data_IF_151811278609
#
_entry.id   IF_151811278609
#
_cell.length_a   1.000
_cell.length_b   1.000
_cell.length_c   1.000
_cell.angle_alpha   90.00
_cell.angle_beta   90.00
_cell.angle_gamma   90.00
#
_symmetry.space_group_name_H-M   'P 1'
#
loop_
_entity.id
_entity.type
_entity.pdbx_description
1 polymer ?
#
# COMPACT_ATOMS: atom_id res chain seq x y z
N UNK A 1 16.04 -12.48 -39.97
CA UNK A 1 16.33 -12.05 -38.56
C UNK A 1 14.49 -12.59 -38.05
N UNK A 2 13.81 -12.81 -38.30
CA UNK A 2 12.50 -13.17 -37.45
C UNK A 2 12.72 -14.50 -37.47
N UNK A 3 12.41 -15.27 -38.52
CA UNK A 3 13.08 -16.76 -39.05
C UNK A 3 13.90 -17.35 -38.28
N UNK A 4 14.92 -17.13 -37.44
CA UNK A 4 16.07 -17.71 -37.06
C UNK A 4 15.74 -17.50 -35.60
N UNK A 5 15.09 -16.80 -34.96
CA UNK A 5 14.46 -16.69 -33.52
C UNK A 5 13.25 -17.48 -33.65
N UNK A 6 12.39 -17.70 -34.33
CA UNK A 6 10.99 -18.40 -34.37
C UNK A 6 12.16 -20.36 -34.01
N UNK A 7 12.89 -20.29 -35.68
CA UNK A 7 13.88 -21.80 -35.53
C UNK A 7 14.41 -21.65 -34.13
N UNK A 8 14.96 -21.16 -33.29
CA UNK A 8 15.62 -21.62 -32.02
C UNK A 8 14.71 -21.46 -31.07
N UNK A 9 13.38 -20.92 -31.19
CA UNK A 9 12.18 -21.61 -30.02
C UNK A 9 12.16 -22.56 -30.39
N UNK A 10 11.57 -22.99 -31.35
CA UNK A 10 11.23 -24.61 -31.73
C UNK A 10 11.90 -25.57 -31.50
N UNK A 11 13.62 -25.72 -31.64
CA UNK A 11 14.58 -26.15 -30.61
C UNK A 11 14.71 -26.32 -29.62
N UNK A 12 14.66 -25.11 -29.12
CA UNK A 12 14.35 -25.11 -27.16
C UNK A 12 12.85 -25.86 -27.14
N UNK A 13 12.06 -25.64 -27.59
CA UNK A 13 10.53 -25.98 -27.19
C UNK A 13 11.18 -27.84 -27.29
N UNK A 14 11.56 -28.56 -28.58
CA UNK A 14 11.72 -29.50 -28.71
C UNK A 14 12.23 -30.23 -27.58
N UNK A 15 13.37 -30.17 -27.29
CA UNK A 15 14.28 -30.51 -26.29
C UNK A 15 13.85 -30.35 -24.95
N UNK A 16 12.32 -29.10 -24.37
CA UNK A 16 12.35 -29.49 -23.37
C UNK A 16 11.03 -30.34 -23.38
N UNK A 17 10.16 -30.59 -24.69
CA UNK A 17 9.32 -31.69 -24.93
C UNK A 17 10.22 -33.39 -24.52
N UNK A 18 10.81 -33.48 -25.10
CA UNK A 18 12.17 -34.38 -25.27
C UNK A 18 12.44 -34.90 -23.61
N UNK A 19 12.51 -33.78 -22.85
CA UNK A 19 12.91 -34.15 -21.41
C UNK A 19 11.75 -34.22 -20.27
N UNK A 20 10.71 -34.29 -20.62
CA UNK A 20 8.90 -34.14 -20.55
C UNK A 20 9.05 -35.56 -21.10
N UNK A 21 9.32 -36.18 -22.52
CA UNK A 21 9.15 -37.40 -22.68
C UNK A 21 9.66 -38.30 -22.05
N UNK A 22 10.83 -38.16 -21.74
CA UNK A 22 11.81 -39.16 -21.15
C UNK A 22 11.36 -39.26 -19.53
N UNK A 23 10.87 -37.80 -18.81
CA UNK A 23 10.32 -38.25 -17.47
C UNK A 23 8.92 -38.99 -17.39
N UNK A 24 7.71 -38.81 -18.53
CA UNK A 24 6.49 -39.36 -18.86
C UNK A 24 6.91 -41.12 -18.59
N UNK A 25 7.98 -41.15 -19.54
CA UNK A 25 8.30 -42.37 -20.03
C UNK A 25 8.93 -43.46 -18.59
N UNK A 26 9.61 -42.72 -17.56
CA UNK A 26 10.45 -43.21 -16.04
C UNK A 26 8.99 -43.58 -15.46
N UNK A 27 7.94 -42.07 -15.55
CA UNK A 27 7.20 -42.40 -14.73
C UNK A 27 5.82 -43.83 -14.90
N UNK A 28 5.86 -44.02 -16.12
CA UNK A 28 4.93 -44.87 -16.65
C UNK A 28 5.00 -46.59 -16.41
N UNK A 29 6.66 -46.54 -16.79
CA UNK A 29 7.73 -47.32 -15.89
C UNK A 29 7.32 -47.99 -14.37
N UNK A 30 7.40 -47.28 -13.56
CA UNK A 30 7.20 -47.15 -12.19
C UNK A 30 5.63 -47.53 -11.95
N UNK A 31 4.90 -47.13 -12.57
CA UNK A 31 3.52 -47.44 -12.56
C UNK A 31 3.22 -49.34 -12.53
N UNK A 32 4.06 -49.20 -13.86
CA UNK A 32 3.62 -51.00 -14.59
C UNK A 32 4.45 -51.92 -13.57
N UNK A 33 5.45 -51.43 -12.94
CA UNK A 33 6.31 -52.08 -11.28
C UNK A 33 5.63 -52.01 -10.58
N UNK A 34 4.95 -51.27 -10.18
CA UNK A 34 3.81 -51.10 -9.04
C UNK A 34 2.82 -52.00 -9.54
N UNK A 35 2.11 -52.09 -11.05
CA UNK A 35 0.80 -52.77 -10.85
C UNK A 35 1.03 -54.67 -10.49
N UNK A 36 2.52 -55.17 -11.02
CA UNK A 36 2.97 -56.02 -10.92
C UNK A 36 3.23 -56.69 -9.28
N UNK A 37 4.03 -55.76 -8.52
CA UNK A 37 3.67 -55.51 -7.68
C UNK A 37 2.57 -55.92 -6.77
N UNK A 38 1.96 -55.08 -7.02
CA UNK A 38 0.32 -55.50 -6.55
C UNK A 38 0.18 -56.69 -6.59
N UNK A 39 0.12 -57.19 -7.98
CA UNK A 39 -0.93 -58.95 -8.29
C UNK A 39 0.11 -59.80 -7.86
N UNK A 40 1.56 -59.58 -7.02
CA UNK A 40 2.27 -60.34 -6.86
C UNK A 40 2.20 -60.56 -5.48
N UNK A 41 1.86 -59.11 -4.62
CA UNK A 41 1.25 -59.19 -2.95
C UNK A 41 -0.22 -59.73 -2.81
N UNK A 42 -1.19 -59.66 -3.74
CA UNK A 42 -2.40 -60.24 -3.99
C UNK A 42 -2.59 -61.71 -3.42
N UNK A 43 -1.19 -62.36 -4.39
CA UNK A 43 -1.41 -64.02 -3.97
C UNK A 43 -0.17 -64.38 -2.80
N UNK A 44 0.76 -63.45 -2.59
CA UNK A 44 1.44 -64.32 -1.35
C UNK A 44 0.56 -63.84 -0.24
N UNK A 45 -0.20 -62.39 -0.22
CA UNK A 45 -0.54 -61.24 1.41
C UNK A 45 -1.89 -62.09 1.36
N UNK A 46 -2.45 -63.78 0.53
CA UNK A 46 -3.79 -64.05 1.09
C UNK A 46 -3.17 -65.21 2.67
N UNK A 47 -1.87 -65.81 2.41
CA UNK A 47 -1.15 -66.76 3.55
C UNK A 47 -0.66 -65.44 4.46
N UNK A 48 0.02 -64.39 4.09
CA UNK A 48 0.26 -63.51 5.48
C UNK A 48 -1.08 -62.97 6.43
N UNK A 49 -1.83 -62.34 5.86
CA UNK A 49 -3.38 -62.09 6.06
C UNK A 49 -4.02 -63.00 6.84
N UNK A 50 -4.31 -64.38 7.13
CA UNK A 50 -4.49 -65.46 7.59
C UNK A 50 -3.91 -65.94 8.41
N UNK A 51 -2.46 -65.72 8.42
CA UNK A 51 -1.56 -65.57 9.44
C UNK A 51 -1.38 -64.31 10.78
N UNK A 52 -2.18 -63.28 10.26
CA UNK A 52 -1.88 -61.75 10.56
C UNK A 52 -3.53 -61.44 11.65
N UNK A 53 -4.31 -62.19 11.00
CA UNK A 53 -6.04 -62.31 11.40
C UNK A 53 -5.90 -63.54 12.97
N UNK A 54 -5.35 -64.86 12.45
CA UNK A 54 -4.98 -65.24 13.33
C UNK A 54 -4.24 -65.07 14.68
N UNK A 55 -3.10 -63.93 14.32
CA UNK A 55 -2.97 -63.41 15.82
C UNK A 55 -3.53 -62.20 16.39
N UNK A 56 -4.23 -61.76 15.53
CA UNK A 56 -4.88 -60.52 16.29
C UNK A 56 -6.09 -61.48 16.67
N UNK A 57 -7.32 -62.08 16.68
CA UNK A 57 -8.27 -63.15 17.24
C UNK A 57 -7.77 -63.36 18.42
N UNK A 58 -6.45 -63.89 18.53
CA UNK A 58 -5.57 -64.17 20.08
C UNK A 58 -5.73 -62.41 20.89
N UNK A 59 -5.27 -61.95 20.47
CA UNK A 59 -5.35 -60.32 21.06
C UNK A 59 -6.66 -59.80 21.68
N UNK A 60 -7.65 -60.64 21.46
CA UNK A 60 -9.14 -60.38 21.97
C UNK A 60 -9.67 -59.30 21.56
N UNK A 61 -9.43 -58.49 19.79
CA UNK A 61 -10.03 -57.44 19.22
C UNK A 61 -11.19 -57.81 18.35
N UNK A 62 -12.37 -57.41 18.94
CA UNK A 62 -13.40 -58.03 17.72
C UNK A 62 -13.18 -57.30 16.48
N UNK A 63 -12.51 -57.80 15.56
CA UNK A 63 -13.01 -57.24 14.20
C UNK A 63 -13.52 -58.21 13.27
N UNK A 64 -13.81 -57.45 12.81
CA UNK A 64 -14.60 -57.82 11.62
C UNK A 64 -13.69 -58.49 10.46
N UNK A 65 -13.03 -59.78 10.61
CA UNK A 65 -12.65 -60.25 9.44
C UNK A 65 -12.42 -60.14 8.12
N UNK A 66 -13.72 -60.01 7.40
CA UNK A 66 -14.37 -60.05 6.47
C UNK A 66 -13.84 -58.10 6.14
N UNK A 67 -14.42 -57.14 7.14
CA UNK A 67 -14.28 -55.64 6.96
C UNK A 67 -12.70 -54.95 6.46
N UNK A 68 -11.77 -56.03 7.08
CA UNK A 68 -10.31 -56.19 6.95
C UNK A 68 -9.79 -56.41 6.64
N UNK A 69 -10.13 -57.62 5.27
CA UNK A 69 -9.59 -57.70 4.46
C UNK A 69 -10.30 -57.06 3.50
N UNK A 70 -11.59 -56.81 3.38
CA UNK A 70 -11.84 -55.30 2.48
C UNK A 70 -11.34 -54.40 2.17
N UNK A 71 -10.74 -53.86 3.41
CA UNK A 71 -10.15 -52.66 3.50
C UNK A 71 -8.26 -52.53 3.44
N UNK A 72 -7.95 -54.06 3.46
CA UNK A 72 -6.68 -54.39 2.42
C UNK A 72 -6.72 -54.70 1.24
N UNK A 73 -8.04 -55.14 1.27
CA UNK A 73 -7.66 -55.47 -0.60
C UNK A 73 -8.15 -53.64 -1.58
N UNK A 74 -8.99 -53.13 -0.82
CA UNK A 74 -9.06 -51.77 -1.39
C UNK A 74 -7.76 -50.81 -1.01
N UNK A 75 -7.46 -51.15 0.09
CA UNK A 75 -5.71 -50.23 0.03
C UNK A 75 -4.79 -50.47 -1.31
N UNK A 76 -4.80 -51.93 -1.39
CA UNK A 76 -3.80 -52.96 -2.48
C UNK A 76 -4.25 -52.43 -3.77
N UNK A 77 -5.58 -52.49 -4.54
CA UNK A 77 -6.47 -52.09 -5.39
C UNK A 77 -5.92 -50.54 -5.60
N UNK A 78 -5.78 -49.81 -4.29
CA UNK A 78 -5.36 -48.18 -4.56
C UNK A 78 -4.29 -47.61 -4.30
N UNK A 79 -3.35 -48.42 -4.58
CA UNK A 79 -1.80 -48.73 -4.27
C UNK A 79 -1.28 -47.24 -5.19
N UNK A 80 -1.54 -47.26 -6.47
CA UNK A 80 -1.45 -46.27 -7.35
C UNK A 80 -1.54 -44.42 -6.35
N UNK A 81 -3.22 -44.54 -5.76
CA UNK A 81 -3.52 -43.27 -5.34
C UNK A 81 -2.89 -42.83 -3.84
N UNK A 82 -2.91 -44.05 -3.80
CA UNK A 82 -1.98 -43.93 -1.68
C UNK A 82 -0.37 -43.49 -2.10
N UNK A 83 0.25 -43.83 -3.44
CA UNK A 83 1.46 -43.49 -3.38
C UNK A 83 1.27 -41.66 -4.17
N UNK A 84 0.88 -41.34 -5.07
CA UNK A 84 0.28 -40.11 -5.35
C UNK A 84 0.32 -39.46 -4.13
N UNK A 85 -0.20 -39.82 -3.67
CA UNK A 85 -1.13 -38.81 -2.10
C UNK A 85 0.25 -38.75 -1.35
N UNK A 86 1.23 -39.90 -1.32
CA UNK A 86 2.87 -39.65 -0.22
C UNK A 86 3.42 -39.06 -1.33
N UNK A 87 3.60 -38.94 -2.73
CA UNK A 87 4.55 -38.22 -3.61
C UNK A 87 3.74 -36.85 -3.45
N UNK A 88 2.96 -36.44 -3.16
CA UNK A 88 2.27 -35.03 -3.03
C UNK A 88 2.73 -34.66 -1.70
N UNK A 89 2.26 -35.69 -0.61
CA UNK A 89 3.28 -35.35 1.03
C UNK A 89 4.77 -34.87 0.71
N UNK A 90 5.62 -35.53 0.11
CA UNK A 90 6.91 -35.48 -0.13
C UNK A 90 6.93 -33.99 -0.48
N UNK A 91 6.50 -33.52 -1.65
CA UNK A 91 6.01 -32.52 -2.16
C UNK A 91 5.85 -31.04 -1.06
N UNK A 92 5.22 -31.54 -0.28
CA UNK A 92 4.39 -30.77 0.09
C UNK A 92 5.55 -29.85 1.59
N UNK A 93 6.27 -31.22 2.34
CA UNK A 93 7.27 -31.34 2.77
C UNK A 93 8.39 -30.42 2.98
N UNK A 94 8.86 -30.99 1.44
CA UNK A 94 9.77 -30.22 0.59
C UNK A 94 9.55 -28.80 0.81
N UNK A 95 8.25 -28.82 0.04
CA UNK A 95 8.22 -27.16 -0.33
C UNK A 95 8.21 -26.62 1.22
N UNK A 96 7.27 -26.78 2.21
CA UNK A 96 7.53 -26.45 3.81
C UNK A 96 9.52 -25.80 4.23
N UNK A 97 10.14 -27.09 3.78
CA UNK A 97 11.49 -27.34 4.76
C UNK A 97 12.01 -26.09 3.15
N UNK A 98 11.46 -25.88 2.18
CA UNK A 98 12.54 -24.92 1.32
C UNK A 98 12.03 -23.17 1.33
N UNK A 99 10.67 -23.39 1.51
CA UNK A 99 10.44 -21.84 2.44
C UNK A 99 10.58 -21.52 3.96
N UNK A 100 10.19 -22.52 4.44
CA UNK A 100 10.48 -21.96 6.23
C UNK A 100 11.74 -20.77 6.25
N UNK A 101 13.01 -21.38 5.95
CA UNK A 101 14.15 -20.30 5.66
C UNK A 101 14.19 -19.58 5.35
N UNK A 102 13.27 -19.13 4.21
CA UNK A 102 12.88 -17.77 3.08
C UNK A 102 12.38 -16.93 4.13
N UNK A 103 10.99 -17.43 4.54
CA UNK A 103 10.33 -16.79 5.49
C UNK A 103 10.30 -16.61 6.53
N UNK A 104 11.41 -17.29 7.58
CA UNK A 104 12.43 -16.44 8.41
C UNK A 104 12.70 -15.42 8.83
N UNK A 105 13.92 -14.92 7.41
CA UNK A 105 14.95 -14.28 6.64
C UNK A 105 13.56 -13.26 6.60
N UNK A 106 12.77 -13.14 5.85
CA UNK A 106 11.36 -11.88 5.53
C UNK A 106 10.97 -11.39 6.42
N UNK A 107 10.82 -12.81 7.59
CA UNK A 107 10.19 -12.31 8.56
C UNK A 107 10.74 -11.72 9.56
N UNK A 108 12.15 -11.71 9.65
CA UNK A 108 12.97 -11.11 10.58
C UNK A 108 13.48 -9.64 9.80
N UNK A 109 13.53 -9.12 8.23
CA UNK A 109 13.78 -8.24 7.78
C UNK A 109 12.54 -7.46 7.90
N UNK A 110 10.92 -8.00 7.76
CA UNK A 110 10.03 -7.27 7.83
C UNK A 110 9.81 -6.66 9.59
N UNK A 111 9.91 -7.33 10.35
CA UNK A 111 10.04 -6.70 11.68
C UNK A 111 10.65 -5.56 12.15
N UNK A 112 12.67 -5.64 11.66
CA UNK A 112 13.51 -4.87 11.52
C UNK A 112 13.47 -3.52 10.86
N UNK A 113 13.11 -3.50 9.72
CA UNK A 113 11.99 -2.41 8.99
C UNK A 113 10.90 -1.77 9.58
N UNK A 114 9.82 -2.57 10.44
CA UNK A 114 8.76 -2.59 10.93
C UNK A 114 9.58 -1.42 12.18
N UNK A 115 10.21 -1.92 13.07
CA UNK A 115 10.96 -1.51 14.12
C UNK A 115 11.30 -0.27 13.55
N UNK A 116 11.86 -0.09 12.60
CA UNK A 116 12.91 0.76 12.40
C UNK A 116 11.75 2.27 11.92
N UNK A 117 10.72 1.78 10.98
CA UNK A 117 9.16 2.44 10.64
C UNK A 117 8.90 3.28 12.38
N UNK A 118 8.44 2.13 13.16
CA UNK A 118 7.88 3.18 14.33
C UNK A 118 8.89 3.97 15.20
N UNK A 119 10.50 3.59 14.91
CA UNK A 119 11.65 4.18 15.75
C UNK A 119 11.90 5.77 14.88
N UNK A 120 11.45 5.80 13.58
CA UNK A 120 11.19 6.81 12.67
C UNK A 120 9.97 7.73 13.07
N UNK A 121 9.15 7.20 13.60
CA UNK A 121 7.81 7.88 14.24
C UNK A 121 6.71 7.63 13.00
N UNK A 122 7.07 6.84 11.79
CA UNK A 122 5.84 6.80 10.91
C UNK A 122 4.67 6.43 11.24
N UNK A 123 4.79 5.35 12.34
CA UNK A 123 3.55 4.31 13.14
C UNK A 123 2.60 6.02 13.81
N UNK A 124 3.50 7.03 14.41
CA UNK A 124 2.72 7.40 15.11
C UNK A 124 2.49 9.33 14.13
N UNK A 125 2.85 9.48 13.41
CA UNK A 125 2.89 9.97 12.31
C UNK A 125 1.45 9.93 11.56
N UNK A 126 1.33 8.81 11.13
CA UNK A 126 0.23 8.36 10.32
C UNK A 126 -0.88 8.31 11.38
N UNK A 127 -0.73 7.63 12.74
CA UNK A 127 -1.71 7.76 13.48
C UNK A 127 -2.44 9.03 13.81
N UNK A 128 -1.50 10.19 14.34
CA UNK A 128 -1.79 11.83 14.21
C UNK A 128 -2.85 11.97 13.16
N UNK A 129 -2.01 11.89 11.71
CA UNK A 129 -3.18 12.28 10.55
C UNK A 129 -4.26 11.56 10.36
N UNK A 130 -4.47 10.50 11.12
CA UNK A 130 -5.79 9.72 10.83
C UNK A 130 -6.43 10.55 12.39
N UNK A 131 -6.09 10.69 13.10
CA UNK A 131 -6.95 11.88 14.07
C UNK A 131 -6.97 12.83 13.60
N UNK A 132 -6.44 13.61 12.84
CA UNK A 132 -6.83 14.97 12.34
C UNK A 132 -7.57 14.38 11.03
N UNK A 133 -7.52 13.95 10.37
CA UNK A 133 -8.52 13.49 9.27
C UNK A 133 -10.11 12.86 10.66
N UNK A 134 -10.09 12.25 11.26
CA UNK A 134 -11.52 11.96 11.93
C UNK A 134 -11.92 13.29 12.65
N UNK A 135 -11.00 14.10 12.74
CA UNK A 135 -11.68 15.58 13.67
C UNK A 135 -12.13 16.06 12.53
N UNK A 136 -11.32 16.28 11.01
CA UNK A 136 -11.84 17.10 9.98
C UNK A 136 -13.16 16.49 9.51
N UNK A 137 -13.24 14.84 8.96
CA UNK A 137 -14.57 14.36 8.79
C UNK A 137 -15.82 14.71 9.54
N UNK A 138 -15.75 14.63 10.96
CA UNK A 138 -16.21 15.01 11.65
C UNK A 138 -16.69 16.40 12.19
N UNK A 139 -15.99 17.52 11.76
CA UNK A 139 -16.64 19.13 11.65
C UNK A 139 -16.74 19.24 10.07
N UNK A 140 -16.31 19.02 8.92
CA UNK A 140 -16.43 19.59 7.92
C UNK A 140 -17.25 18.24 7.08
N UNK A 141 -18.17 18.44 6.10
CA UNK A 141 -18.97 17.92 5.19
C UNK A 141 -17.58 17.29 4.18
N UNK A 142 -18.37 15.93 3.65
CA UNK A 142 -17.77 15.72 2.64
C UNK A 142 -17.30 16.59 1.31
N UNK A 143 -18.32 17.28 1.17
CA UNK A 143 -18.00 18.73 -0.20
C UNK A 143 -16.91 19.76 0.71
N UNK A 144 -17.03 20.15 1.93
CA UNK A 144 -15.93 20.70 2.74
C UNK A 144 -14.68 20.07 2.44
N UNK A 145 -14.21 19.10 2.67
CA UNK A 145 -12.95 18.58 2.61
C UNK A 145 -12.44 18.15 0.64
N UNK A 146 -13.69 18.36 0.22
CA UNK A 146 -13.44 17.69 -1.64
C UNK A 146 -12.43 19.24 -1.66
N UNK A 147 -13.41 20.81 -1.29
CA UNK A 147 -13.07 21.99 -1.43
C UNK A 147 -11.63 22.16 -0.35
N UNK A 148 -11.39 21.42 -0.03
CA UNK A 148 -10.37 21.87 0.84
C UNK A 148 -9.15 21.32 0.09
N UNK A 149 -9.24 19.75 -0.98
CA UNK A 149 -8.48 19.02 -1.30
C UNK A 149 -8.00 19.97 -2.90
N UNK A 150 -9.05 20.43 -3.40
CA UNK A 150 -8.72 20.91 -4.85
C UNK A 150 -8.29 22.78 -4.44
N UNK A 151 -8.41 23.38 -3.32
CA UNK A 151 -7.57 24.20 -2.49
C UNK A 151 -6.18 24.30 -2.21
N UNK A 152 -5.75 23.09 -1.77
CA UNK A 152 -5.04 22.94 -0.65
C UNK A 152 -3.70 23.45 -1.35
N UNK A 153 -3.26 23.57 -2.08
CA UNK A 153 -1.87 24.08 -2.81
C UNK A 153 -2.05 25.57 -2.51
N UNK A 154 -2.96 26.23 -3.32
CA UNK A 154 -3.29 27.57 -2.73
C UNK A 154 -3.57 28.51 -1.09
N UNK A 155 -3.95 27.61 -0.41
CA UNK A 155 -3.84 27.49 1.07
C UNK A 155 -2.72 27.26 1.23
N UNK A 156 -1.66 26.34 1.29
CA UNK A 156 -0.14 26.33 0.97
C UNK A 156 0.79 27.72 0.81
N UNK A 157 0.06 28.04 -0.78
CA UNK A 157 1.00 28.91 -1.00
C UNK A 157 0.69 30.76 -0.64
N UNK A 158 -0.41 30.60 -0.12
CA UNK A 158 -1.02 31.75 0.84
C UNK A 158 -0.13 31.82 2.25
N UNK A 159 -0.07 30.30 3.22
CA UNK A 159 0.63 30.52 4.31
C UNK A 159 2.25 30.88 3.68
N UNK A 160 2.80 30.20 2.72
CA UNK A 160 3.80 30.40 3.01
C UNK A 160 4.15 31.87 2.58
N UNK A 161 3.46 32.27 2.02
CA UNK A 161 3.32 33.93 1.73
C UNK A 161 3.42 34.67 2.93
N UNK A 162 2.56 34.17 3.78
CA UNK A 162 2.32 35.37 4.86
C UNK A 162 3.48 34.75 5.80
N UNK A 163 4.21 33.91 5.93
CA UNK A 163 5.26 33.12 6.77
C UNK A 163 6.60 33.57 6.13
N UNK A 164 6.98 34.58 4.75
CA UNK A 164 7.88 35.18 4.70
C UNK A 164 8.61 36.21 5.70
N UNK A 165 9.60 36.37 5.77
CA UNK A 165 10.09 37.45 6.77
C UNK A 165 9.58 38.16 7.52
N UNK A 166 9.67 39.15 5.73
CA UNK A 166 8.57 40.46 5.24
C UNK A 166 7.60 40.57 6.22
N UNK A 167 6.55 39.50 6.17
CA UNK A 167 5.11 39.66 5.79
C UNK A 167 5.21 39.50 7.70
N UNK A 168 6.00 38.21 8.20
CA UNK A 168 5.75 37.83 9.45
C UNK A 168 6.50 39.55 10.53
N UNK A 169 7.12 39.54 10.01
CA UNK A 169 7.51 41.23 10.82
C UNK A 169 6.13 42.39 10.62
N UNK A 170 5.91 42.36 9.51
CA UNK A 170 4.89 43.34 9.48
C UNK A 170 3.04 42.70 10.77
N UNK A 171 3.09 41.55 10.57
CA UNK A 171 1.95 40.71 11.46
C UNK A 171 2.35 40.79 13.14
N UNK A 172 3.66 40.79 13.37
CA UNK A 172 4.14 40.69 14.81
C UNK A 172 4.05 42.36 14.90
N UNK A 173 4.49 43.27 14.13
CA UNK A 173 4.47 44.51 14.43
C UNK A 173 2.96 45.13 14.65
N UNK A 174 2.13 44.98 13.75
CA UNK A 174 0.59 44.90 14.10
C UNK A 174 -0.05 44.43 15.01
N UNK A 175 0.37 43.23 15.26
CA UNK A 175 -0.43 42.65 16.48
C UNK A 175 0.38 43.58 18.03
N UNK A 176 1.83 43.67 18.39
CA UNK A 176 2.41 44.50 19.21
C UNK A 176 1.36 46.02 19.54
N UNK A 177 1.41 46.49 18.28
CA UNK A 177 0.83 47.76 18.02
C UNK A 177 -0.79 48.17 18.70
N UNK A 178 -1.49 46.91 18.12
CA UNK A 178 -2.67 46.32 18.91
C UNK A 178 -2.56 46.17 20.20
N UNK A 179 -1.67 45.62 20.99
CA UNK A 179 -1.89 45.37 21.94
C UNK A 179 -1.29 46.40 22.81
N UNK A 180 -0.78 47.46 22.10
CA UNK A 180 -0.17 48.89 23.12
C UNK A 180 -1.49 49.99 23.07
N UNK A 181 -2.08 49.78 22.15
CA UNK A 181 -3.34 50.56 22.14
C UNK A 181 -4.19 50.65 23.61
N UNK A 182 -4.32 51.21 24.64
CA UNK A 182 -5.15 51.51 25.56
C UNK A 182 -6.48 51.93 25.16
N UNK A 183 -7.37 50.97 24.65
CA UNK A 183 -8.15 50.75 24.50
C UNK A 183 -9.85 52.02 25.09
N UNK A 184 -9.36 51.94 26.22
CA UNK A 184 -10.06 52.81 27.46
C UNK A 184 -9.66 54.00 27.29
N UNK A 185 -8.93 54.65 26.44
CA UNK A 185 -8.50 56.01 27.01
C UNK A 185 -8.45 56.48 25.64
N UNK A 186 -9.41 56.41 24.64
CA UNK A 186 -9.03 57.41 23.36
C UNK A 186 -9.52 58.89 23.62
N UNK A 187 -8.45 60.00 23.83
CA UNK A 187 -8.99 61.12 23.75
C UNK A 187 -9.86 61.59 22.79
N UNK A 188 -10.97 62.21 23.52
CA UNK A 188 -12.13 63.23 22.45
C UNK A 188 -10.63 64.07 21.66
N UNK A 189 -11.33 63.99 20.16
CA UNK A 189 -10.71 64.92 19.36
C UNK A 189 -11.63 65.94 18.55
N UNK A 190 -11.46 67.31 19.36
CA UNK A 190 -12.22 68.95 18.52
C UNK A 190 -11.64 68.73 17.27
N UNK A 191 -12.31 69.20 16.03
CA UNK A 191 -12.35 69.29 14.77
C UNK A 191 -10.86 70.18 14.56
N UNK A 192 -10.44 71.40 15.52
CA UNK A 192 -9.06 72.00 15.58
C UNK A 192 -8.20 71.06 15.73
N UNK A 193 -8.28 70.11 16.63
CA UNK A 193 -6.87 69.41 17.43
C UNK A 193 -6.95 67.92 15.91
N UNK A 194 -7.98 67.30 15.67
CA UNK A 194 -8.00 66.75 14.06
C UNK A 194 -7.24 67.54 13.48
N UNK A 195 -7.89 68.72 13.04
CA UNK A 195 -7.11 69.30 11.87
C UNK A 195 -5.48 69.46 12.24
N UNK A 196 -5.19 69.73 13.33
CA UNK A 196 -3.74 69.72 13.58
C UNK A 196 -2.98 68.51 13.65
N UNK A 197 -3.62 67.79 13.99
CA UNK A 197 -3.29 66.10 14.09
C UNK A 197 -2.95 65.67 12.54
N UNK A 198 -4.03 65.62 11.79
CA UNK A 198 -3.85 65.29 10.12
C UNK A 198 -2.74 66.15 9.53
N UNK A 199 -1.82 66.87 10.41
CA UNK A 199 -0.99 68.26 10.18
C UNK A 199 0.48 67.79 10.36
N UNK A 200 0.72 66.63 11.66
CA UNK A 200 1.75 65.88 12.35
C UNK A 200 2.54 65.28 10.83
N UNK A 201 4.14 65.31 11.58
CA UNK A 201 4.77 64.19 10.46
C UNK A 201 4.46 62.64 10.49
N UNK A 202 3.50 62.01 11.31
CA UNK A 202 3.24 60.75 11.35
C UNK A 202 1.62 60.40 10.70
N UNK A 203 1.50 61.45 10.49
CA UNK A 203 -0.14 61.23 9.96
C UNK A 203 0.14 61.49 8.57
N UNK A 204 0.86 62.77 8.00
CA UNK A 204 1.68 63.13 6.66
C UNK A 204 2.23 61.68 5.96
N UNK A 205 3.61 60.76 6.75
CA UNK A 205 3.25 59.95 6.47
C UNK A 205 2.53 58.67 5.98
N UNK A 206 2.24 58.50 7.24
CA UNK A 206 0.51 57.64 7.15
C UNK A 206 -0.34 57.53 6.39
N UNK A 207 -0.48 59.06 5.64
CA UNK A 207 -1.72 59.47 4.44
C UNK A 207 -0.78 59.33 2.61
N UNK A 208 0.81 59.41 3.59
CA UNK A 208 1.98 59.37 1.83
C UNK A 208 1.78 57.41 1.87
N UNK A 209 1.95 56.64 2.66
CA UNK A 209 1.75 55.78 2.51
C UNK A 209 0.48 55.00 2.18
N UNK A 210 -0.65 54.98 2.49
CA UNK A 210 -1.67 54.82 1.99
C UNK A 210 -2.27 55.43 0.63
N UNK A 211 -2.11 56.57 0.55
CA UNK A 211 -1.71 57.19 -1.27
C UNK A 211 -0.81 56.03 -2.27
N UNK A 212 -0.41 55.64 -1.83
CA UNK A 212 0.90 55.19 -2.57
C UNK A 212 0.58 53.30 -2.60
N UNK A 213 -0.20 52.77 -1.60
CA UNK A 213 -0.55 51.63 -1.61
C UNK A 213 -1.47 51.79 -2.38
N UNK A 214 -2.93 52.21 -2.43
CA UNK A 214 -3.81 52.28 -3.16
C UNK A 214 -3.31 53.16 -4.75
N UNK A 215 -2.58 53.11 -5.08
CA UNK A 215 -2.38 53.94 -6.43
C UNK A 215 -1.51 52.45 -7.15
N UNK A 216 -0.83 51.89 -6.17
CA UNK A 216 0.18 50.64 -6.59
C UNK A 216 -0.85 49.25 -6.46
N UNK A 217 -2.05 48.71 -5.96
CA UNK A 217 -3.22 48.09 -5.69
C UNK A 217 -3.61 48.67 -7.28
N UNK A 218 -4.82 49.87 -7.65
CA UNK A 218 -5.26 49.62 -8.91
C UNK A 218 -4.06 49.24 -10.24
N UNK A 219 -3.07 50.03 -10.40
CA UNK A 219 -1.95 49.25 -10.98
C UNK A 219 -1.80 48.43 -11.57
N UNK A 220 -2.21 47.21 -10.53
CA UNK A 220 -1.91 45.56 -10.26
C UNK A 220 -3.06 45.06 -10.80
N UNK A 221 -4.35 46.03 -10.56
CA UNK A 221 -5.56 45.05 -11.46
C UNK A 221 -5.66 45.80 -12.57
N UNK A 222 -4.84 46.71 -13.05
CA UNK A 222 -5.18 47.05 -14.20
C UNK A 222 -4.47 46.49 -15.42
N UNK A 223 -2.92 45.70 -14.51
CA UNK A 223 -2.11 45.24 -15.61
C UNK A 223 -2.76 43.35 -15.23
N UNK A 224 -3.47 43.56 -14.57
CA UNK A 224 -3.96 41.71 -14.38
C UNK A 224 -5.15 41.54 -15.42
N UNK A 225 -6.11 43.08 -15.63
CA UNK A 225 -7.12 43.40 -16.72
C UNK A 225 -6.70 43.10 -17.94
N UNK A 226 -5.15 43.85 -18.19
CA UNK A 226 -4.69 43.75 -19.60
C UNK A 226 -4.28 43.08 -19.77
N UNK A 227 -3.92 41.58 -19.11
CA UNK A 227 -3.05 40.33 -19.48
C UNK A 227 -4.15 39.43 -19.59
N UNK A 228 -5.34 39.89 -18.80
CA UNK A 228 -6.47 38.56 -18.91
C UNK A 228 -7.35 38.74 -20.14
N UNK A 229 -7.31 40.34 -21.10
CA UNK A 229 -7.92 40.66 -22.29
C UNK A 229 -6.98 40.48 -23.89
N UNK A 230 -5.73 40.15 -23.82
CA UNK A 230 -5.01 39.70 -24.35
C UNK A 230 -4.92 38.53 -24.86
N UNK A 231 -4.84 37.50 -23.32
CA UNK A 231 -5.07 36.35 -23.53
C UNK A 231 -6.73 35.73 -24.00
N UNK A 232 -8.40 36.71 -24.22
CA UNK A 232 -8.91 36.82 -24.68
C UNK A 232 -8.90 36.72 -26.32
N UNK A 233 -8.02 37.62 -26.82
CA UNK A 233 -8.20 37.40 -27.87
C UNK A 233 -7.50 36.89 -29.00
N UNK A 234 -6.37 35.84 -28.24
CA UNK A 234 -5.06 34.98 -28.69
C UNK A 234 -6.31 33.34 -29.09
N UNK A 235 -7.15 33.23 -28.11
CA UNK A 235 -8.32 32.79 -28.57
C UNK A 235 -9.75 32.82 -29.37
N UNK A 236 -9.52 33.72 -29.99
CA UNK A 236 -10.64 33.97 -31.31
C UNK A 236 -9.95 33.62 -32.42
N UNK A 237 -8.58 33.65 -32.85
CA UNK A 237 -7.92 33.00 -34.29
C UNK A 237 -7.47 31.75 -34.39
N UNK A 238 -8.20 30.86 -33.92
CA UNK A 238 -7.76 29.45 -34.23
C UNK A 238 -9.14 29.02 -33.98
#
# INVERSE_FOLDING_TARGET
MAEQNIQHQIDVLNKKLDLILEEIVAQKQSRESMEDLVSDLSVIGKDAFRHTVNQLDKAGIDFDSEALAGVLLKAARNLGNINELLETFESAHDFIKDVTPIAHQLGLDAINRMAEFERKGYIDFIRELGRAGDNIVSHFSAEDVKDLADNIVSILETVKLITQPEMMRAVNNAITVYGSIEMDKFEEYSLWKAFREMRSPEMKKGMGFMINFLKNLAKQQELQQSLNKNNTHTQKIN
#
